data_IF_094077491008
#
_entry.id   IF_094077491008
#
_cell.length_a   1.000
_cell.length_b   1.000
_cell.length_c   1.000
_cell.angle_alpha   90.00
_cell.angle_beta   90.00
_cell.angle_gamma   90.00
#
_symmetry.space_group_name_H-M   'P 1'
#
loop_
_entity.id
_entity.type
_entity.pdbx_description
1 polymer ?
#
# COMPACT_ATOMS: atom_id res chain seq x y z
N UNK A 1 -9.23 2.96 27.03
CA UNK A 1 -8.91 4.57 27.19
C UNK A 1 -10.00 4.63 25.56
N UNK A 2 -10.60 5.53 25.58
CA UNK A 2 -11.82 5.71 24.53
C UNK A 2 -11.04 6.41 23.85
N UNK A 3 -10.76 6.25 22.49
CA UNK A 3 -10.87 6.95 21.59
C UNK A 3 -11.71 6.46 20.53
N UNK A 4 -13.04 7.75 20.26
CA UNK A 4 -12.99 8.66 19.40
C UNK A 4 -14.31 9.60 19.43
N UNK A 5 -13.68 10.88 19.82
CA UNK A 5 -14.63 11.80 20.13
C UNK A 5 -15.20 12.24 19.01
N UNK A 6 -16.15 12.66 17.87
CA UNK A 6 -15.98 12.89 16.47
C UNK A 6 -15.43 14.89 16.23
N UNK A 7 -14.47 15.28 16.36
CA UNK A 7 -13.91 16.19 15.83
C UNK A 7 -14.55 16.86 15.18
N UNK A 8 -15.88 17.68 15.16
CA UNK A 8 -16.82 18.39 14.35
C UNK A 8 -16.09 19.47 14.49
N UNK A 9 -14.68 20.34 14.65
CA UNK A 9 -14.51 21.75 14.39
C UNK A 9 -14.31 22.44 13.73
N UNK A 10 -15.30 23.47 12.97
CA UNK A 10 -15.01 24.21 12.28
C UNK A 10 -13.90 24.83 11.54
N UNK A 11 -12.83 24.86 12.35
CA UNK A 11 -11.88 25.38 12.10
C UNK A 11 -10.46 24.64 11.85
N UNK A 12 -11.07 23.28 11.84
CA UNK A 12 -9.90 21.68 11.49
C UNK A 12 -9.84 21.57 10.30
N UNK A 13 -8.81 22.02 9.17
CA UNK A 13 -8.38 21.61 8.08
C UNK A 13 -8.52 20.00 8.37
N UNK A 14 -8.86 19.43 7.43
CA UNK A 14 -9.01 18.27 7.05
C UNK A 14 -9.66 17.98 5.41
N UNK A 15 -8.91 16.65 4.96
CA UNK A 15 -9.77 16.35 3.72
C UNK A 15 -8.69 15.42 3.17
N UNK A 16 -8.63 14.85 1.79
CA UNK A 16 -7.68 14.15 1.29
C UNK A 16 -6.28 14.89 1.33
N UNK A 17 -5.14 13.23 1.72
CA UNK A 17 -3.96 13.79 1.82
C UNK A 17 -3.22 13.41 0.33
N UNK A 18 -3.66 12.36 -0.70
CA UNK A 18 -3.33 11.73 -0.96
C UNK A 18 -4.41 11.10 -2.02
N UNK A 19 -4.73 11.29 -3.45
CA UNK A 19 -5.76 10.91 -4.00
C UNK A 19 -6.25 9.57 -3.99
N UNK A 20 -7.23 8.70 -3.88
CA UNK A 20 -7.47 7.61 -4.19
C UNK A 20 -6.61 7.26 -5.48
N UNK A 21 -5.61 6.18 -5.56
CA UNK A 21 -4.71 5.53 -6.84
C UNK A 21 -5.40 4.11 -6.85
N UNK A 22 -5.34 3.69 -8.06
CA UNK A 22 -5.99 1.99 -8.53
C UNK A 22 -4.98 1.83 -9.69
N UNK A 23 -4.19 1.09 -8.94
CA UNK A 23 -2.84 0.41 -10.19
C UNK A 23 -2.18 -0.70 -10.60
N UNK A 24 -2.82 -1.15 -11.33
CA UNK A 24 -3.06 -2.56 -11.67
C UNK A 24 -1.92 -3.10 -12.33
N UNK A 25 -1.55 -4.42 -12.29
CA UNK A 25 -0.20 -5.30 -12.59
C UNK A 25 1.01 -4.45 -12.80
N UNK A 26 1.36 -3.93 -13.82
CA UNK A 26 2.84 -3.67 -13.94
C UNK A 26 3.07 -1.80 -13.77
N UNK A 27 1.37 -1.20 -13.68
CA UNK A 27 1.37 0.01 -13.13
C UNK A 27 2.22 -0.55 -12.17
N UNK A 28 3.08 0.79 -11.75
CA UNK A 28 3.78 0.81 -10.02
C UNK A 28 2.91 1.44 -9.25
N UNK A 29 2.47 2.49 -9.36
CA UNK A 29 1.94 3.56 -8.62
C UNK A 29 0.69 4.98 -9.42
N UNK A 30 -0.27 5.82 -8.54
CA UNK A 30 -0.01 6.95 -9.03
C UNK A 30 -1.55 6.41 -10.43
N UNK A 31 -2.30 5.43 -10.62
CA UNK A 31 -2.83 5.56 -11.20
C UNK A 31 -4.52 6.39 -11.12
N UNK A 32 -4.43 7.20 -11.36
CA UNK A 32 -5.88 8.27 -10.82
C UNK A 32 -6.31 9.21 -12.24
N UNK A 33 -7.17 8.52 -12.94
CA UNK A 33 -7.42 8.37 -13.99
C UNK A 33 -8.74 9.72 -14.31
N UNK A 34 -8.56 10.30 -14.94
CA UNK A 34 -9.96 11.31 -15.26
C UNK A 34 -11.42 10.92 -15.75
N UNK A 35 -12.04 11.85 -15.27
CA UNK A 35 -13.53 11.48 -15.73
C UNK A 35 -13.58 11.43 -17.59
N UNK A 36 -12.69 12.35 -18.16
CA UNK A 36 -12.30 12.06 -19.66
C UNK A 36 -11.71 11.02 -20.14
N UNK A 37 -10.94 9.87 -19.19
CA UNK A 37 -9.86 9.27 -20.12
C UNK A 37 -10.75 7.88 -19.75
N UNK A 38 -10.68 6.79 -20.50
CA UNK A 38 -11.55 5.38 -21.20
C UNK A 38 -11.33 4.59 -19.37
N UNK A 39 -12.37 4.11 -19.62
CA UNK A 39 -12.48 3.10 -18.47
C UNK A 39 -11.50 1.80 -17.96
N UNK A 40 -10.51 2.02 -16.83
CA UNK A 40 -9.77 0.21 -16.84
C UNK A 40 -11.01 -0.29 -16.45
N UNK A 41 -11.32 -1.65 -16.99
CA UNK A 41 -12.06 -2.87 -16.81
C UNK A 41 -11.05 -3.76 -15.72
N UNK A 42 -11.36 -3.82 -14.83
CA UNK A 42 -10.14 -4.80 -13.96
C UNK A 42 -11.26 -6.80 -14.49
N UNK A 43 -9.86 -7.31 -14.06
CA UNK A 43 -10.58 -8.45 -14.29
C UNK A 43 -9.68 -9.62 -12.78
N UNK A 44 -10.64 -10.79 -13.15
CA UNK A 44 -9.96 -11.97 -12.12
C UNK A 44 -8.47 -12.49 -12.58
N UNK A 45 -7.90 -12.18 -10.97
CA UNK A 45 -6.14 -12.47 -11.11
C UNK A 45 -5.67 -11.23 -11.13
N UNK A 46 -6.00 -10.09 -11.16
CA UNK A 46 -5.36 -8.80 -11.43
C UNK A 46 -5.04 -8.33 -10.44
N UNK A 47 -3.09 -8.12 -10.01
CA UNK A 47 -2.48 -7.76 -9.00
C UNK A 47 -3.29 -5.86 -8.95
N UNK A 48 -4.06 -5.90 -7.86
CA UNK A 48 -4.48 -4.28 -7.93
C UNK A 48 -3.71 -3.53 -6.64
N UNK A 49 -3.25 -2.42 -6.67
CA UNK A 49 -3.09 -1.73 -5.33
C UNK A 49 -3.54 -0.39 -5.15
N UNK A 50 -4.15 -0.43 -4.45
CA UNK A 50 -5.01 0.37 -3.62
C UNK A 50 -4.28 1.50 -2.55
N UNK A 51 -3.84 2.65 -3.28
CA UNK A 51 -3.10 3.62 -2.16
C UNK A 51 -4.15 4.75 -2.11
N UNK A 52 -4.33 5.68 -0.91
CA UNK A 52 -5.60 6.83 -0.45
C UNK A 52 -4.67 7.62 0.61
N UNK A 53 -4.49 8.73 0.88
CA UNK A 53 -4.33 9.01 2.35
C UNK A 53 -5.29 10.46 2.55
N UNK A 54 -5.12 10.29 4.26
CA UNK A 54 -6.73 11.39 5.14
C UNK A 54 -4.99 12.36 5.39
N UNK A 55 -5.82 13.48 5.98
CA UNK A 55 -4.92 14.19 6.98
C UNK A 55 -5.78 14.92 7.75
N UNK A 56 -5.76 15.43 8.86
CA UNK A 56 -6.69 16.03 9.93
C UNK A 56 -5.62 16.98 10.28
N UNK A 57 -6.11 17.91 10.54
CA UNK A 57 -5.05 19.48 10.97
C UNK A 57 -3.55 19.41 10.42
N UNK A 58 -3.69 18.87 8.81
CA UNK A 58 -2.31 18.93 8.23
C UNK A 58 -1.18 17.42 8.50
N UNK A 59 -2.38 16.84 9.53
CA UNK A 59 -1.06 15.01 9.96
C UNK A 59 -1.45 14.65 9.02
N UNK A 60 -0.63 13.78 8.59
CA UNK A 60 -1.02 12.77 7.13
C UNK A 60 -0.90 11.44 7.29
N UNK A 61 -1.97 10.59 7.32
CA UNK A 61 -1.97 9.05 7.11
C UNK A 61 -2.22 8.49 5.51
N UNK A 62 -1.39 7.39 5.27
CA UNK A 62 -1.43 7.42 3.97
C UNK A 62 -1.32 5.88 3.71
N UNK A 63 -1.70 5.17 3.27
CA UNK A 63 -2.24 3.78 2.97
C UNK A 63 -2.21 2.82 1.94
N UNK A 64 -0.80 1.90 1.37
CA UNK A 64 -1.54 1.57 0.35
C UNK A 64 -1.47 -0.45 0.68
N UNK A 65 -2.45 -1.07 -0.20
CA UNK A 65 -2.72 -2.15 -0.24
C UNK A 65 -2.76 -3.05 -1.38
N UNK A 66 -2.44 -4.09 -1.57
CA UNK A 66 -2.21 -4.86 -2.90
C UNK A 66 -3.07 -6.20 -2.78
N UNK A 67 -4.32 -6.43 -3.80
CA UNK A 67 -5.19 -7.25 -3.62
C UNK A 67 -4.80 -7.63 -4.79
N UNK A 68 -5.40 -9.39 -4.98
CA UNK A 68 -5.05 -10.41 -6.05
C UNK A 68 -6.56 -10.26 -6.40
N UNK A 69 -6.72 -10.15 -7.55
CA UNK A 69 -8.47 -10.18 -7.54
C UNK A 69 -8.79 -11.77 -7.81
N UNK A 70 -10.27 -12.52 -7.18
CA UNK A 70 -10.56 -13.11 -7.34
C UNK A 70 -9.74 -14.55 -6.35
N UNK A 71 -8.41 -14.09 -5.41
CA UNK A 71 -8.18 -14.75 -4.52
C UNK A 71 -9.07 -14.99 -3.33
N UNK A 72 -9.54 -16.72 -3.25
CA UNK A 72 -10.06 -16.39 -1.68
C UNK A 72 -9.19 -17.57 -1.01
N UNK A 73 -10.37 -18.09 -0.11
CA UNK A 73 -9.13 -19.38 0.87
C UNK A 73 -9.00 -20.46 -0.11
N UNK A 74 -10.08 -20.96 -0.58
CA UNK A 74 -10.00 -22.32 -1.85
C UNK A 74 -9.41 -21.55 -2.69
N UNK A 75 -9.22 -20.38 -3.52
CA UNK A 75 -8.61 -20.12 -4.50
C UNK A 75 -7.36 -19.70 -4.31
N UNK A 76 -6.48 -20.03 -3.73
CA UNK A 76 -4.78 -19.60 -3.15
C UNK A 76 -4.06 -19.06 -4.46
N UNK A 77 -3.32 -18.13 -4.39
CA UNK A 77 -2.48 -17.44 -5.48
C UNK A 77 -1.50 -18.04 -5.11
N UNK A 78 -0.43 -18.50 -6.70
CA UNK A 78 0.93 -18.94 -6.78
C UNK A 78 1.61 -18.64 -7.58
N UNK A 79 2.89 -18.85 -7.46
CA UNK A 79 3.64 -18.23 -8.66
C UNK A 79 4.23 -17.22 -8.47
N UNK A 80 4.76 -16.06 -9.54
CA UNK A 80 5.70 -15.08 -9.33
C UNK A 80 4.71 -13.93 -8.37
N UNK A 81 3.21 -13.90 -9.12
CA UNK A 81 2.37 -12.96 -7.87
C UNK A 81 1.72 -13.60 -6.60
N UNK A 82 2.12 -14.42 -5.91
CA UNK A 82 2.19 -14.95 -4.47
C UNK A 82 3.76 -14.46 -4.00
N UNK A 83 4.65 -14.92 -5.38
CA UNK A 83 6.12 -14.60 -4.53
C UNK A 83 6.02 -13.19 -4.50
N UNK A 84 5.95 -12.19 -5.29
CA UNK A 84 6.04 -10.86 -5.27
C UNK A 84 5.10 -9.96 -3.91
N UNK A 85 3.68 -10.75 -3.54
CA UNK A 85 3.21 -10.70 -2.59
C UNK A 85 3.94 -10.45 -1.01
N UNK A 86 4.42 -12.00 -0.92
CA UNK A 86 5.05 -12.79 0.29
C UNK A 86 6.34 -11.48 0.34
N UNK A 87 7.15 -11.28 -0.71
CA UNK A 87 8.72 -10.39 -0.86
C UNK A 87 7.80 -9.20 -0.57
N UNK A 88 6.91 -8.31 -0.83
CA UNK A 88 6.35 -7.10 -0.41
C UNK A 88 5.82 -6.74 1.25
N UNK A 89 5.08 -7.82 1.72
CA UNK A 89 4.89 -8.42 3.02
C UNK A 89 5.96 -8.10 3.87
N UNK A 90 6.47 -9.39 3.32
CA UNK A 90 7.99 -9.18 4.56
C UNK A 90 8.41 -8.16 4.70
N UNK A 91 9.19 -7.66 2.88
CA UNK A 91 9.97 -6.15 3.19
C UNK A 91 9.43 -4.90 4.39
N UNK A 92 8.24 -4.87 3.95
CA UNK A 92 7.38 -4.14 5.14
C UNK A 92 7.08 -4.65 6.15
N UNK A 93 7.30 -5.64 6.85
CA UNK A 93 7.08 -6.42 7.72
C UNK A 93 8.65 -6.08 8.94
N UNK A 94 9.59 -6.70 7.87
CA UNK A 94 11.32 -6.30 8.20
C UNK A 94 11.67 -4.61 8.34
N UNK A 95 10.94 -4.06 7.43
CA UNK A 95 11.38 -2.47 7.76
C UNK A 95 10.39 -1.77 8.67
N UNK A 96 9.34 -2.29 9.55
CA UNK A 96 8.22 -1.75 10.40
C UNK A 96 9.08 -2.20 11.90
N UNK A 97 9.63 -3.32 11.69
CA UNK A 97 11.00 -3.60 13.19
C UNK A 97 12.08 -3.09 13.19
N UNK A 98 13.01 -2.68 11.72
CA UNK A 98 13.68 -2.12 12.04
C UNK A 98 13.79 -0.22 11.51
N UNK A 99 12.89 0.56 11.95
CA UNK A 99 12.52 1.54 12.05
C UNK A 99 12.49 2.20 13.34
N UNK A 100 13.25 2.44 14.14
CA UNK A 100 13.51 2.88 15.59
C UNK A 100 14.79 3.36 15.83
N UNK A 101 14.64 4.21 16.61
CA UNK A 101 15.55 4.98 16.94
C UNK A 101 17.08 4.61 17.11
N UNK A 102 18.11 4.94 16.65
CA UNK A 102 19.37 4.53 16.84
C UNK A 102 19.92 3.72 15.22
N UNK A 103 18.85 3.23 14.77
CA UNK A 103 18.80 2.82 13.49
C UNK A 103 19.36 3.52 12.08
N UNK A 104 20.25 3.39 11.25
CA UNK A 104 20.59 3.57 10.20
C UNK A 104 19.61 3.38 8.98
N UNK A 105 19.06 4.42 7.96
CA UNK A 105 18.27 3.75 6.83
C UNK A 105 18.91 2.57 6.05
N UNK A 106 20.31 2.79 5.48
CA UNK A 106 20.74 2.22 4.97
C UNK A 106 20.73 0.56 5.45
N UNK A 107 20.61 0.30 6.63
CA UNK A 107 20.51 -1.09 7.44
C UNK A 107 18.97 -1.66 6.89
N UNK A 108 18.08 -0.65 6.94
CA UNK A 108 16.59 -1.24 6.49
C UNK A 108 16.55 -1.29 5.00
N UNK A 109 17.39 -0.33 3.95
CA UNK A 109 17.38 -1.04 2.55
C UNK A 109 18.14 -2.13 2.36
N UNK A 110 19.19 -2.58 3.22
CA UNK A 110 19.87 -3.71 2.99
C UNK A 110 18.85 -4.92 3.58
N UNK A 111 17.93 -4.91 4.44
CA UNK A 111 17.56 -5.71 5.21
C UNK A 111 16.05 -5.69 4.53
N UNK A 112 15.58 -4.70 2.94
CA UNK A 112 14.26 -5.20 2.69
C UNK A 112 15.22 -5.72 1.38
N UNK A 113 16.44 -5.69 0.73
CA UNK A 113 16.78 -6.03 -0.76
C UNK A 113 17.12 -7.65 -0.64
N UNK A 114 17.88 -8.27 1.08
CA UNK A 114 17.72 -9.03 1.27
C UNK A 114 16.28 -9.89 1.19
N UNK A 115 15.44 -9.92 1.94
CA UNK A 115 13.87 -10.07 1.49
C UNK A 115 13.87 -10.70 0.53
N UNK A 116 13.97 -9.13 -0.87
CA UNK A 116 13.29 -9.34 -1.98
C UNK A 116 14.05 -10.15 -2.95
N UNK A 117 15.27 -9.96 -2.46
CA UNK A 117 16.71 -11.60 -3.34
C UNK A 117 15.73 -12.67 -3.16
N UNK A 118 15.68 -12.91 -1.83
CA UNK A 118 14.77 -14.40 -1.15
C UNK A 118 13.85 -15.05 -1.97
N UNK A 119 13.03 -14.15 -2.32
CA UNK A 119 11.78 -14.82 -3.68
C UNK A 119 12.20 -13.99 -4.56
N UNK A 120 13.31 -14.02 -5.23
CA UNK A 120 13.95 -13.35 -6.56
C UNK A 120 13.01 -12.53 -7.14
N UNK A 121 12.59 -11.86 -6.30
CA UNK A 121 12.00 -10.36 -6.44
C UNK A 121 13.09 -8.87 -6.46
#
# INVERSE_FOLDING_TARGET
>A
KRLVKFLKRKELRKGIAFPTCISVNNCICHFSPLVSEPDLILKDGDVVKVDLGAHVDGFIAVVAHTIILGATTEKKVSGRKADAMLAAHYASQVALRLLKPGNQTYAITDAVQKVCEAYKC
#
